data_IF_409163120786
#
_entry.id   IF_409163120786
#
_cell.length_a   1.000
_cell.length_b   1.000
_cell.length_c   1.000
_cell.angle_alpha   90.00
_cell.angle_beta   90.00
_cell.angle_gamma   90.00
#
_symmetry.space_group_name_H-M   'P 1'
#
loop_
_entity.id
_entity.type
_entity.pdbx_description
1 polymer ?
#
# COMPACT_ATOMS: atom_id res chain seq x y z
N UNK A 1 34.58 47.59 -20.69
CA UNK A 1 32.94 47.64 -21.32
C UNK A 1 31.99 46.43 -20.23
N UNK A 2 31.12 46.75 -19.46
CA UNK A 2 30.51 45.99 -18.85
C UNK A 2 29.14 45.36 -19.77
N UNK A 3 28.88 44.23 -20.37
CA UNK A 3 27.90 44.58 -21.31
C UNK A 3 26.89 43.60 -19.86
N UNK A 4 25.69 44.33 -19.53
CA UNK A 4 24.78 44.34 -18.42
C UNK A 4 23.63 43.43 -18.93
N UNK A 5 23.26 42.11 -18.05
CA UNK A 5 22.06 41.08 -18.81
C UNK A 5 21.23 41.99 -19.55
N UNK A 6 20.85 42.04 -20.90
CA UNK A 6 19.50 42.51 -21.43
C UNK A 6 18.35 40.85 -21.01
N UNK A 7 17.46 41.57 -19.95
CA UNK A 7 16.24 41.11 -20.24
C UNK A 7 15.62 40.47 -21.78
N UNK A 8 15.06 39.58 -21.79
CA UNK A 8 14.34 39.06 -23.20
C UNK A 8 12.63 39.93 -23.14
N UNK A 9 12.27 40.68 -23.18
CA UNK A 9 11.03 41.16 -22.72
C UNK A 9 10.00 40.88 -24.41
N UNK A 10 10.09 39.76 -24.77
CA UNK A 10 9.47 39.43 -26.38
C UNK A 10 8.61 37.98 -25.79
N UNK A 11 8.46 36.88 -26.34
CA UNK A 11 7.43 36.24 -26.17
C UNK A 11 7.54 34.88 -25.17
N UNK A 12 8.59 34.91 -24.56
CA UNK A 12 9.21 34.35 -23.42
C UNK A 12 8.29 35.31 -21.86
N UNK A 13 7.70 36.13 -21.79
CA UNK A 13 6.97 37.16 -20.64
C UNK A 13 5.63 36.51 -20.93
N UNK A 14 5.09 35.86 -21.88
CA UNK A 14 3.61 35.60 -21.68
C UNK A 14 3.23 34.38 -20.92
N UNK A 15 4.42 33.55 -20.38
CA UNK A 15 4.19 32.25 -19.53
C UNK A 15 4.15 33.32 -17.81
N UNK A 16 4.97 34.28 -17.88
CA UNK A 16 5.05 34.95 -16.70
C UNK A 16 3.80 35.85 -16.61
N UNK A 17 3.44 36.29 -17.46
CA UNK A 17 1.83 36.70 -16.79
C UNK A 17 0.85 36.46 -16.92
N UNK A 18 0.60 34.47 -17.59
CA UNK A 18 -0.15 33.71 -17.00
C UNK A 18 0.17 33.45 -15.81
N UNK A 19 1.30 33.20 -15.49
CA UNK A 19 1.57 32.67 -13.94
C UNK A 19 1.07 34.02 -12.86
N UNK A 20 1.23 35.06 -13.16
CA UNK A 20 0.62 36.58 -12.63
C UNK A 20 -0.91 36.35 -12.64
N UNK A 21 -1.14 36.10 -13.37
CA UNK A 21 -3.22 35.96 -13.96
C UNK A 21 -3.30 34.72 -12.96
N UNK A 22 -3.15 33.47 -12.96
CA UNK A 22 -3.19 32.24 -12.08
C UNK A 22 -3.45 32.82 -10.55
N UNK A 23 -1.93 33.44 -10.30
CA UNK A 23 -1.67 33.57 -8.71
C UNK A 23 -2.88 35.15 -8.34
N UNK A 24 -3.19 35.86 -8.94
CA UNK A 24 -3.92 36.99 -8.81
C UNK A 24 -5.43 36.02 -8.34
N UNK A 25 -5.93 35.32 -9.74
CA UNK A 25 -7.27 33.93 -9.60
C UNK A 25 -7.34 33.50 -7.99
N UNK A 26 -6.05 32.64 -7.81
CA UNK A 26 -5.92 31.89 -6.52
C UNK A 26 -5.67 32.78 -5.61
N UNK A 27 -5.11 33.86 -5.38
CA UNK A 27 -5.56 35.08 -4.27
C UNK A 27 -6.62 35.46 -3.86
N UNK A 28 -7.28 36.10 -5.07
CA UNK A 28 -9.04 36.11 -4.83
C UNK A 28 -9.94 35.48 -4.54
N UNK A 29 -9.72 33.47 -4.81
CA UNK A 29 -10.42 32.77 -4.16
C UNK A 29 -9.88 32.28 -2.50
N UNK A 30 -8.72 32.99 -2.19
CA UNK A 30 -8.10 32.77 -1.28
C UNK A 30 -8.93 33.77 -0.23
N UNK A 31 -8.85 35.14 -0.26
CA UNK A 31 -9.36 36.06 0.08
C UNK A 31 -11.07 36.33 0.41
N UNK A 32 -11.91 36.11 -0.58
CA UNK A 32 -12.82 35.58 -0.73
C UNK A 32 -13.77 34.41 -0.26
N UNK A 33 -13.03 33.13 -0.30
CA UNK A 33 -13.69 32.11 0.22
C UNK A 33 -13.55 32.47 2.16
N UNK A 34 -14.98 31.84 2.51
CA UNK A 34 -14.77 32.26 4.01
C UNK A 34 -14.71 31.17 4.60
N UNK A 35 -13.91 31.40 5.33
CA UNK A 35 -13.23 30.01 6.27
C UNK A 35 -14.27 29.91 7.55
N UNK A 36 -15.45 29.22 7.70
CA UNK A 36 -16.15 28.70 8.54
C UNK A 36 -15.39 29.00 9.70
N UNK A 37 -15.58 29.53 11.01
CA UNK A 37 -15.23 29.63 11.66
C UNK A 37 -14.89 27.89 12.42
N UNK A 38 -13.46 27.60 12.43
CA UNK A 38 -13.24 26.20 12.82
C UNK A 38 -13.64 26.26 14.19
N UNK A 39 -14.83 24.53 14.07
CA UNK A 39 -15.83 24.69 14.90
C UNK A 39 -14.95 24.45 16.59
N UNK A 40 -14.70 25.14 17.59
CA UNK A 40 -14.34 24.65 18.40
C UNK A 40 -14.08 23.21 19.29
N UNK A 41 -14.92 22.49 18.62
CA UNK A 41 -15.41 20.90 18.72
C UNK A 41 -14.33 20.04 18.16
N UNK A 42 -13.66 20.75 16.54
CA UNK A 42 -13.02 19.84 15.62
C UNK A 42 -14.39 19.58 14.82
N UNK A 43 -13.77 18.76 13.72
CA UNK A 43 -14.39 18.47 12.18
C UNK A 43 -15.77 17.23 13.05
N UNK A 44 -15.25 16.52 13.85
CA UNK A 44 -16.35 15.63 14.02
C UNK A 44 -17.02 16.28 15.21
N UNK A 45 -18.43 15.32 15.17
CA UNK A 45 -19.33 15.66 16.93
C UNK A 45 -18.09 14.91 17.87
N UNK A 46 -18.15 15.75 19.24
CA UNK A 46 -17.66 14.88 20.78
C UNK A 46 -18.05 13.46 20.25
N UNK A 47 -17.38 12.95 21.16
CA UNK A 47 -16.96 11.13 21.05
C UNK A 47 -17.38 10.59 19.70
N UNK A 48 -17.46 11.34 18.59
CA UNK A 48 -17.21 10.19 17.49
C UNK A 48 -15.71 10.38 16.84
N UNK A 49 -15.41 8.79 16.90
CA UNK A 49 -13.86 8.61 16.12
C UNK A 49 -14.01 8.75 14.51
N UNK A 50 -12.85 9.22 14.30
CA UNK A 50 -13.22 9.50 12.72
C UNK A 50 -12.50 8.11 11.47
N UNK A 51 -11.58 7.00 12.34
CA UNK A 51 -11.15 6.06 12.31
C UNK A 51 -12.43 4.63 11.93
N UNK A 52 -13.18 4.95 12.73
CA UNK A 52 -14.53 3.92 12.97
C UNK A 52 -15.31 4.93 12.10
N UNK A 53 -15.63 5.80 11.60
CA UNK A 53 -16.50 5.91 10.52
C UNK A 53 -16.05 5.89 9.26
N UNK A 54 -14.93 5.71 9.01
CA UNK A 54 -13.86 5.10 7.63
C UNK A 54 -14.22 4.09 7.70
N UNK A 55 -14.20 2.92 8.44
CA UNK A 55 -14.29 1.35 8.41
C UNK A 55 -15.80 1.38 8.52
N UNK A 56 -16.66 2.40 8.95
CA UNK A 56 -18.46 1.88 8.33
C UNK A 56 -18.15 2.35 7.01
N UNK A 57 -18.03 3.69 6.58
CA UNK A 57 -17.83 3.94 5.02
C UNK A 57 -16.85 3.04 4.30
N UNK A 58 -15.95 2.06 4.40
CA UNK A 58 -15.50 0.83 3.76
C UNK A 58 -16.30 -0.40 3.43
N UNK A 59 -17.40 -0.70 4.85
CA UNK A 59 -18.00 -1.83 4.57
C UNK A 59 -19.46 -1.88 4.34
N UNK A 60 -19.81 -0.69 4.05
CA UNK A 60 -21.13 0.39 3.59
C UNK A 60 -22.20 -0.40 4.89
N UNK A 61 -21.64 0.10 6.29
CA UNK A 61 -22.15 0.28 6.82
C UNK A 61 -23.63 1.43 7.80
N UNK A 62 -23.97 2.22 6.88
CA UNK A 62 -24.26 3.53 7.05
C UNK A 62 -25.21 3.66 8.24
N UNK A 63 -25.49 2.52 8.82
CA UNK A 63 -26.41 2.71 9.95
C UNK A 63 -26.50 2.51 10.95
N UNK A 64 -24.49 2.76 10.97
CA UNK A 64 -23.70 2.87 12.49
C UNK A 64 -22.99 4.12 11.86
N UNK A 65 -23.05 5.14 11.08
CA UNK A 65 -22.36 6.12 10.70
C UNK A 65 -22.84 7.25 11.68
N UNK A 66 -22.04 8.36 12.26
CA UNK A 66 -22.37 9.52 12.50
C UNK A 66 -22.10 10.09 11.22
N UNK A 67 -21.10 10.28 10.39
CA UNK A 67 -20.84 10.91 10.45
C UNK A 67 -21.14 11.10 8.54
N UNK A 68 -22.47 11.89 7.74
CA UNK A 68 -22.19 10.99 6.24
C UNK A 68 -20.99 11.11 5.48
N UNK A 69 -21.64 9.87 5.13
CA UNK A 69 -19.93 9.86 3.80
C UNK A 69 -20.82 8.61 2.90
N UNK A 70 -19.93 9.08 1.68
CA UNK A 70 -19.60 7.97 0.46
C UNK A 70 -19.54 6.89 0.89
N UNK A 71 -20.44 5.57 0.28
CA UNK A 71 -20.01 4.00 0.50
C UNK A 71 -18.72 3.44 -0.38
N UNK A 72 -17.54 3.31 0.03
CA UNK A 72 -16.53 2.96 -0.51
C UNK A 72 -16.57 1.17 -0.54
N UNK A 73 -17.28 0.55 -0.29
CA UNK A 73 -17.47 -0.43 -0.99
C UNK A 73 -16.62 -1.54 -1.87
N UNK A 74 -17.30 -0.94 -2.85
CA UNK A 74 -16.57 -0.79 -4.16
C UNK A 74 -15.30 -0.87 -4.61
N UNK A 75 -14.30 -0.04 -4.04
CA UNK A 75 -13.08 0.34 -4.18
C UNK A 75 -12.30 -0.23 -3.16
N UNK A 76 -12.99 -0.58 -1.78
CA UNK A 76 -12.33 -1.60 -1.09
C UNK A 76 -12.42 -3.18 -1.91
N UNK A 77 -13.54 -3.39 -2.39
CA UNK A 77 -12.92 -4.86 -3.36
C UNK A 77 -12.05 -4.97 -4.44
N UNK A 78 -12.33 -3.55 -5.11
CA UNK A 78 -11.24 -3.16 -6.24
C UNK A 78 -9.74 -3.23 -5.84
N UNK A 79 -8.98 -3.10 -5.10
CA UNK A 79 -7.90 -2.89 -4.28
C UNK A 79 -7.70 -4.27 -3.88
N UNK A 80 -8.77 -5.41 -3.13
CA UNK A 80 -8.21 -6.51 -2.76
C UNK A 80 -8.27 -7.21 -4.06
N UNK A 81 -9.04 -6.98 -5.38
CA UNK A 81 -8.97 -7.83 -6.86
C UNK A 81 -7.46 -7.72 -7.27
N UNK A 82 -7.22 -5.96 -6.87
CA UNK A 82 -5.61 -5.60 -7.42
C UNK A 82 -4.75 -6.27 -7.15
N UNK A 83 -4.52 -5.97 -5.63
CA UNK A 83 -3.24 -6.50 -4.39
C UNK A 83 -3.22 -7.89 -5.05
N UNK A 84 -4.57 -8.96 -5.00
CA UNK A 84 -4.57 -10.59 -5.42
C UNK A 84 -3.54 -10.62 -6.70
N UNK A 85 -4.07 -9.77 -7.97
CA UNK A 85 -3.40 -9.71 -8.93
C UNK A 85 -2.02 -9.13 -9.27
N UNK A 86 -1.59 -8.44 -8.30
CA UNK A 86 0.06 -7.73 -8.13
C UNK A 86 0.62 -8.61 -7.27
N UNK A 87 0.21 -9.73 -6.76
CA UNK A 87 1.09 -10.14 -5.80
C UNK A 87 1.12 -11.81 -6.88
N UNK A 88 0.49 -12.31 -7.55
CA UNK A 88 1.18 -12.96 -8.14
C UNK A 88 1.61 -12.39 -9.57
N UNK A 89 1.90 -11.38 -10.20
CA UNK A 89 2.47 -10.55 -10.69
C UNK A 89 3.66 -10.38 -10.10
N UNK A 90 4.07 -10.09 -9.21
CA UNK A 90 5.33 -9.73 -8.75
C UNK A 90 6.18 -11.70 -8.27
N UNK A 91 5.14 -12.48 -8.03
CA UNK A 91 5.91 -13.78 -7.90
C UNK A 91 6.37 -14.11 -9.08
N UNK A 92 5.31 -14.01 -10.69
CA UNK A 92 5.94 -14.50 -11.66
C UNK A 92 7.14 -13.70 -12.43
N UNK A 93 7.44 -11.79 -11.78
CA UNK A 93 8.29 -11.35 -12.31
C UNK A 93 9.72 -11.65 -11.46
N UNK A 94 9.32 -12.40 -10.14
CA UNK A 94 10.46 -12.69 -9.24
C UNK A 94 11.21 -14.04 -9.46
N UNK A 95 10.23 -14.58 -10.18
CA UNK A 95 11.16 -15.89 -10.44
C UNK A 95 12.09 -15.56 -11.43
N UNK A 96 13.24 -15.63 -11.47
CA UNK A 96 14.22 -16.23 -12.29
C UNK A 96 14.35 -17.59 -13.19
N UNK A 97 14.34 -17.30 -14.02
CA UNK A 97 14.26 -18.58 -15.60
C UNK A 97 15.51 -18.55 -15.69
N UNK A 98 16.28 -19.09 -16.26
CA UNK A 98 17.83 -19.74 -16.57
C UNK A 98 17.71 -21.09 -17.38
N UNK A 99 17.89 -20.77 -18.48
CA UNK A 99 17.78 -21.67 -19.99
C UNK A 99 16.44 -22.68 -19.72
N UNK A 100 15.56 -22.22 -19.26
CA UNK A 100 14.09 -22.34 -18.51
C UNK A 100 13.39 -23.22 -17.14
N UNK A 101 14.39 -23.08 -16.83
CA UNK A 101 14.90 -24.37 -15.41
C UNK A 101 14.41 -22.83 -14.29
N UNK A 102 14.08 -22.70 -13.33
CA UNK A 102 13.07 -22.29 -11.73
C UNK A 102 14.68 -22.13 -11.21
N UNK A 103 15.47 -21.20 -11.33
CA UNK A 103 17.06 -20.73 -10.56
C UNK A 103 16.46 -20.61 -8.98
N UNK A 104 16.59 -21.49 -7.90
CA UNK A 104 16.52 -20.92 -7.03
C UNK A 104 17.49 -20.03 -6.02
N UNK A 105 16.97 -19.20 -5.26
CA UNK A 105 18.22 -18.30 -4.93
C UNK A 105 19.08 -18.53 -3.53
N UNK A 106 18.15 -19.73 -3.02
CA UNK A 106 18.73 -20.46 -2.03
C UNK A 106 19.74 -21.39 -2.06
N UNK A 107 19.49 -22.21 -3.69
CA UNK A 107 20.34 -23.47 -3.83
C UNK A 107 21.72 -23.04 -4.10
N UNK A 108 22.34 -21.75 -4.48
CA UNK A 108 23.42 -21.73 -4.91
C UNK A 108 24.47 -21.62 -3.65
N UNK A 109 24.17 -21.55 -2.39
CA UNK A 109 24.64 -21.33 -1.00
C UNK A 109 25.07 -23.06 -0.29
N UNK A 110 24.66 -23.39 -1.11
CA UNK A 110 24.72 -25.16 -0.29
C UNK A 110 25.72 -25.62 -1.29
N UNK A 111 26.12 -25.55 -2.51
CA UNK A 111 27.16 -26.37 -3.23
C UNK A 111 28.89 -26.31 -2.78
N UNK A 112 28.72 -25.43 -2.01
CA UNK A 112 30.28 -25.27 -1.55
C UNK A 112 30.68 -25.60 -0.44
N UNK A 113 30.43 -27.24 0.43
CA UNK A 113 30.85 -27.55 1.26
C UNK A 113 31.05 -29.14 0.91
N UNK A 114 31.23 -29.84 -0.20
CA UNK A 114 30.81 -31.18 -0.27
C UNK A 114 32.00 -32.08 -1.55
N UNK A 115 33.24 -31.13 -1.94
CA UNK A 115 33.27 -31.80 -3.23
C UNK A 115 34.82 -32.54 -1.48
N UNK A 116 34.16 -34.00 -1.59
CA UNK A 116 35.50 -34.94 -0.80
C UNK A 116 34.29 -35.91 -0.33
N UNK A 117 34.87 -36.89 -1.64
CA UNK A 117 34.29 -38.27 -1.63
C UNK A 117 32.79 -39.08 -1.18
N UNK A 118 32.73 -39.54 -2.36
CA UNK A 118 31.67 -41.31 -2.31
C UNK A 118 30.77 -41.44 -2.92
N UNK A 119 31.07 -41.94 -4.09
CA UNK A 119 29.95 -42.75 -4.52
C UNK A 119 28.80 -43.13 -4.44
N UNK A 120 27.69 -43.25 -4.79
CA UNK A 120 26.17 -43.56 -4.97
C UNK A 120 25.15 -43.05 -5.02
N UNK A 121 24.87 -43.88 -5.98
CA UNK A 121 23.38 -43.58 -6.39
C UNK A 121 22.22 -43.56 -5.99
N UNK A 122 21.27 -42.69 -5.82
CA UNK A 122 19.81 -43.03 -5.85
C UNK A 122 19.00 -41.68 -6.18
N UNK A 123 18.53 -41.95 -6.97
CA UNK A 123 17.10 -40.94 -7.77
C UNK A 123 16.22 -40.68 -6.27
N UNK A 124 15.71 -39.78 -6.33
CA UNK A 124 14.68 -39.12 -5.55
C UNK A 124 14.05 -38.71 -6.24
N UNK A 125 12.48 -39.74 -7.13
CA UNK A 125 11.45 -39.50 -7.15
C UNK A 125 10.85 -39.25 -6.05
N UNK A 126 9.52 -38.01 -5.43
CA UNK A 126 9.05 -37.94 -4.33
C UNK A 126 9.44 -36.86 -3.76
N UNK A 127 9.01 -35.74 -3.73
CA UNK A 127 8.88 -34.54 -2.73
C UNK A 127 7.74 -33.75 -3.09
N UNK A 128 6.92 -34.45 -3.20
CA UNK A 128 5.38 -33.73 -3.01
C UNK A 128 5.03 -33.61 -1.12
N UNK A 129 5.94 -33.14 -0.34
CA UNK A 129 5.34 -32.85 0.88
C UNK A 129 4.68 -31.49 0.92
N UNK A 130 3.55 -31.07 1.02
CA UNK A 130 2.92 -29.97 1.48
C UNK A 130 2.69 -29.91 3.21
N UNK A 131 3.78 -29.32 4.07
CA UNK A 131 3.37 -29.31 5.34
C UNK A 131 2.97 -27.81 5.83
N UNK A 132 1.25 -28.08 5.60
CA UNK A 132 0.20 -26.74 6.02
C UNK A 132 -0.07 -27.38 7.37
N UNK A 133 0.30 -27.19 8.56
CA UNK A 133 0.06 -27.04 9.79
C UNK A 133 0.19 -26.33 10.53
N UNK A 134 -0.82 -25.37 11.02
CA UNK A 134 -0.35 -24.20 11.88
C UNK A 134 -0.17 -24.73 13.59
N UNK A 135 0.83 -25.24 14.21
CA UNK A 135 0.60 -25.55 15.54
C UNK A 135 -0.05 -24.28 16.72
N UNK A 136 -1.24 -23.95 16.65
CA UNK A 136 -1.33 -23.17 17.42
C UNK A 136 -1.78 -23.46 18.88
N UNK A 137 -0.75 -23.47 19.54
CA UNK A 137 -0.90 -23.63 20.91
C UNK A 137 -1.97 -23.48 21.92
N UNK A 138 -3.42 -23.77 21.81
CA UNK A 138 -3.97 -22.68 22.99
C UNK A 138 -4.27 -23.67 24.23
N UNK A 139 -3.60 -23.29 25.20
CA UNK A 139 -3.66 -23.55 26.51
C UNK A 139 -5.40 -22.67 26.80
N UNK A 140 -5.80 -23.54 26.75
CA UNK A 140 -6.98 -23.20 27.51
C UNK A 140 -8.10 -24.20 27.97
N UNK A 141 -8.27 -24.47 29.41
CA UNK A 141 -9.24 -24.78 30.02
C UNK A 141 -9.06 -26.62 30.21
N UNK A 142 -9.17 -26.67 31.66
CA UNK A 142 -9.71 -27.88 32.54
C UNK A 142 -9.99 -27.28 34.19
N UNK A 143 -10.83 -26.79 34.28
CA UNK A 143 -11.49 -26.52 35.63
C UNK A 143 -12.00 -27.96 36.10
N UNK A 144 -10.74 -28.42 37.17
CA UNK A 144 -11.27 -29.48 38.09
C UNK A 144 -11.75 -28.66 39.78
N UNK A 145 -13.17 -28.85 39.39
CA UNK A 145 -13.99 -28.96 40.99
C UNK A 145 -13.74 -30.45 41.42
N UNK A 146 -13.18 -29.82 42.77
CA UNK A 146 -12.86 -30.59 44.16
C UNK A 146 -12.61 -30.34 45.65
N UNK A 147 -13.58 -29.20 45.95
CA UNK A 147 -13.34 -29.91 47.52
C UNK A 147 -14.18 -28.37 47.97
#
# INVERSE_FOLDING_TARGET
MTNGPKLRLGGSLAPGLLAVALFGVMALIVVNTPFAAMPAEGFAPADTTITENIGYALLDLSALQQIDSEPFLVSFLLIAVVLDAALDASLVLAKREEAGEPVAALSSTGAETGSGAGAGASTPADRAVADGGNESTVDADAGGDDR
#
